data_IF_793056866109
#
_entry.id   IF_793056866109
#
_cell.length_a   1.000
_cell.length_b   1.000
_cell.length_c   1.000
_cell.angle_alpha   90.00
_cell.angle_beta   90.00
_cell.angle_gamma   90.00
#
_symmetry.space_group_name_H-M   'P 1'
#
loop_
_entity.id
_entity.type
_entity.pdbx_description
1 polymer ?
#
# COMPACT_ATOMS: atom_id res chain seq x y z
N UNK A 1 6.81 12.51 29.96
CA UNK A 1 6.56 13.00 28.11
C UNK A 1 5.61 11.74 27.68
N UNK A 2 5.95 10.70 28.03
CA UNK A 2 5.98 9.61 27.59
C UNK A 2 4.00 8.84 27.27
N UNK A 3 3.53 9.09 28.48
CA UNK A 3 2.12 8.97 28.89
C UNK A 3 1.06 9.92 27.75
N UNK A 4 1.36 11.20 27.49
CA UNK A 4 0.67 12.46 27.28
C UNK A 4 0.98 12.04 25.48
N UNK A 5 2.16 11.41 24.91
CA UNK A 5 2.88 11.20 23.39
C UNK A 5 1.39 9.81 23.01
N UNK A 6 1.75 8.62 23.96
CA UNK A 6 0.66 7.76 23.95
C UNK A 6 -0.87 7.92 24.09
N UNK A 7 -1.08 9.04 24.78
CA UNK A 7 -2.68 9.35 24.27
C UNK A 7 -3.54 10.04 23.02
N UNK A 8 -2.12 10.90 22.24
CA UNK A 8 -2.07 11.66 21.27
C UNK A 8 -2.24 10.61 20.04
N UNK A 9 -1.39 9.08 20.23
CA UNK A 9 -1.14 8.21 18.99
C UNK A 9 -2.70 7.35 19.18
N UNK A 10 -2.98 7.34 20.26
CA UNK A 10 -4.28 6.52 20.29
C UNK A 10 -5.51 7.53 19.78
N UNK A 11 -5.84 8.84 20.62
CA UNK A 11 -6.62 9.44 19.40
C UNK A 11 -6.19 9.46 18.08
N UNK A 12 -5.33 9.56 17.75
CA UNK A 12 -5.05 9.31 16.29
C UNK A 12 -5.73 8.42 15.30
N UNK A 13 -5.34 7.42 16.62
CA UNK A 13 -6.10 5.93 15.40
C UNK A 13 -7.22 5.39 15.51
N UNK A 14 -7.63 6.05 16.42
CA UNK A 14 -9.36 6.03 17.11
C UNK A 14 -9.95 6.84 15.97
N UNK A 15 -9.45 8.12 15.47
CA UNK A 15 -10.41 8.93 14.73
C UNK A 15 -10.04 8.55 13.26
N UNK A 16 -9.04 8.14 12.80
CA UNK A 16 -8.64 7.32 11.87
C UNK A 16 -9.37 6.13 11.68
N UNK A 17 -9.75 5.16 12.11
CA UNK A 17 -10.27 4.11 12.38
C UNK A 17 -12.10 4.65 12.10
N UNK A 18 -12.07 5.20 12.77
CA UNK A 18 -13.68 6.03 13.32
C UNK A 18 -13.63 6.72 11.59
N UNK A 19 -13.35 7.46 11.45
CA UNK A 19 -13.44 7.93 10.20
C UNK A 19 -13.27 6.55 8.58
N UNK A 20 -12.71 6.02 8.81
CA UNK A 20 -12.96 4.37 8.03
C UNK A 20 -14.02 3.85 8.12
N UNK A 21 -14.52 3.47 9.56
CA UNK A 21 -15.97 3.18 9.46
C UNK A 21 -17.12 3.91 8.61
N UNK A 22 -17.16 5.12 8.73
CA UNK A 22 -17.73 5.76 8.14
C UNK A 22 -17.80 6.11 6.89
N UNK A 23 -16.73 5.93 6.18
CA UNK A 23 -16.43 6.26 4.88
C UNK A 23 -17.01 4.94 4.24
N UNK A 24 -16.69 3.86 4.88
CA UNK A 24 -17.50 1.96 4.59
C UNK A 24 -18.99 2.29 4.36
N UNK A 25 -19.59 2.69 5.50
CA UNK A 25 -21.22 3.09 5.98
C UNK A 25 -21.95 3.49 4.72
N UNK A 26 -21.23 5.10 4.36
CA UNK A 26 -21.57 5.83 3.28
C UNK A 26 -21.86 5.06 1.78
N UNK A 27 -20.23 4.36 1.97
CA UNK A 27 -19.92 3.78 0.75
C UNK A 27 -21.11 2.49 0.53
N UNK A 28 -21.58 1.86 1.32
CA UNK A 28 -22.47 0.45 1.40
C UNK A 28 -23.86 1.54 1.62
N UNK A 29 -24.47 2.94 2.11
CA UNK A 29 -25.55 3.41 1.85
C UNK A 29 -25.74 4.17 1.10
N UNK A 30 -24.99 4.63 0.23
CA UNK A 30 -24.99 4.90 -1.69
C UNK A 30 -24.73 4.06 -3.09
N UNK A 31 -24.38 2.46 -2.51
CA UNK A 31 -23.70 1.66 -3.62
C UNK A 31 -24.51 0.43 -3.28
N UNK A 32 -24.92 -0.11 -1.79
CA UNK A 32 -25.42 -1.00 -1.49
C UNK A 32 -24.43 -2.10 -0.68
N UNK A 33 -24.64 -2.95 0.03
CA UNK A 33 -23.96 -4.10 0.92
C UNK A 33 -23.47 -5.19 0.14
N UNK A 34 -24.21 -5.59 -0.82
CA UNK A 34 -23.96 -6.90 -2.01
C UNK A 34 -22.27 -6.59 -2.63
N UNK A 35 -21.93 -7.73 -2.76
CA UNK A 35 -20.39 -7.79 -3.67
C UNK A 35 -20.84 -7.05 -5.28
N UNK A 36 -20.37 -6.16 -5.80
CA UNK A 36 -20.97 -6.11 -7.28
C UNK A 36 -19.39 -6.31 -8.39
N UNK A 37 -19.45 -7.71 -9.38
CA UNK A 37 -19.08 -7.38 -10.59
C UNK A 37 -18.57 -5.84 -11.31
N UNK A 38 -17.54 -6.13 -11.84
CA UNK A 38 -17.75 -4.55 -12.63
C UNK A 38 -16.73 -5.33 -14.04
N UNK A 39 -17.58 -5.30 -15.00
CA UNK A 39 -17.42 -5.75 -16.33
C UNK A 39 -16.34 -4.45 -16.80
N UNK A 40 -15.47 -5.27 -17.41
CA UNK A 40 -13.84 -4.91 -17.83
C UNK A 40 -14.77 -4.42 -19.57
N UNK A 41 -13.95 -3.23 -19.69
CA UNK A 41 -14.35 -2.47 -21.01
C UNK A 41 -14.25 -3.49 -22.13
N UNK A 42 -14.67 -3.31 -23.46
CA UNK A 42 -14.61 -4.20 -24.33
C UNK A 42 -12.71 -4.24 -24.80
N UNK A 43 -12.21 -2.90 -24.98
CA UNK A 43 -10.63 -2.80 -25.44
C UNK A 43 -10.04 -3.65 -24.28
N UNK A 44 -10.31 -4.21 -23.24
CA UNK A 44 -9.52 -4.95 -22.16
C UNK A 44 -9.68 -6.54 -21.61
N UNK A 45 -11.34 -6.43 -22.72
CA UNK A 45 -11.92 -8.04 -22.60
C UNK A 45 -10.66 -8.85 -23.66
N UNK A 46 -10.24 -10.02 -23.17
CA UNK A 46 -9.60 -11.48 -24.41
C UNK A 46 -8.47 -11.69 -23.58
N UNK A 47 -8.16 -12.20 -23.81
CA UNK A 47 -6.38 -12.63 -23.75
C UNK A 47 -5.22 -12.51 -24.93
N UNK A 48 -3.78 -12.38 -24.69
CA UNK A 48 -2.58 -12.31 -25.26
C UNK A 48 -1.75 -14.28 -25.16
N UNK A 49 -2.09 -14.89 -25.68
CA UNK A 49 -0.98 -15.91 -25.71
C UNK A 49 0.03 -15.41 -25.75
N UNK A 50 1.01 -15.94 -24.58
CA UNK A 50 2.45 -15.81 -24.13
C UNK A 50 2.66 -16.72 -23.88
N UNK A 51 3.72 -17.54 -24.97
CA UNK A 51 4.18 -18.71 -24.49
C UNK A 51 3.68 -19.89 -24.35
N UNK A 52 2.35 -20.31 -25.00
CA UNK A 52 1.24 -21.18 -24.95
C UNK A 52 0.19 -20.75 -23.85
N UNK A 53 0.25 -20.01 -23.16
CA UNK A 53 -0.36 -19.44 -21.83
C UNK A 53 -1.29 -18.23 -22.43
N UNK A 54 -3.24 -18.20 -22.55
CA UNK A 54 -3.51 -16.99 -22.05
C UNK A 54 -3.61 -16.45 -20.96
N UNK A 55 -2.97 -15.24 -21.16
CA UNK A 55 -3.17 -14.25 -19.96
C UNK A 55 -4.05 -13.13 -20.28
N UNK A 56 -4.93 -12.94 -19.27
CA UNK A 56 -6.47 -11.88 -19.60
C UNK A 56 -5.61 -10.58 -19.78
N UNK A 57 -5.93 -9.28 -20.77
CA UNK A 57 -5.51 -8.51 -20.86
C UNK A 57 -5.56 -7.16 -19.91
N UNK A 58 -6.47 -7.95 -19.02
CA UNK A 58 -7.14 -6.79 -17.43
C UNK A 58 -6.01 -7.14 -16.50
N UNK A 59 -5.16 -8.27 -16.44
CA UNK A 59 -3.96 -8.72 -15.74
C UNK A 59 -2.64 -7.71 -16.06
N UNK A 60 -2.41 -7.80 -17.52
CA UNK A 60 -1.30 -6.92 -18.28
C UNK A 60 -1.62 -5.79 -18.14
N UNK A 61 -3.06 -4.99 -18.11
CA UNK A 61 -3.26 -3.88 -17.51
C UNK A 61 -3.29 -3.48 -16.39
N UNK A 62 -3.26 -4.16 -15.43
CA UNK A 62 -3.17 -3.60 -13.84
C UNK A 62 -1.85 -3.81 -13.58
N UNK A 63 -0.61 -4.43 -14.15
CA UNK A 63 0.51 -4.78 -13.51
C UNK A 63 1.42 -3.92 -14.54
N UNK A 64 1.20 -3.26 -15.70
CA UNK A 64 1.01 -1.38 -16.19
C UNK A 64 0.97 -0.32 -15.68
N UNK A 65 0.16 -0.62 -15.12
CA UNK A 65 -0.74 0.72 -14.02
C UNK A 65 -0.09 0.95 -13.10
N UNK A 66 0.49 -0.33 -12.41
CA UNK A 66 1.33 -0.25 -11.03
C UNK A 66 2.82 -0.25 -10.95
N UNK A 67 3.38 -0.56 -12.40
CA UNK A 67 4.70 -0.03 -12.47
C UNK A 67 4.66 1.64 -12.90
N UNK A 68 4.09 2.08 -14.10
CA UNK A 68 3.54 3.31 -14.18
C UNK A 68 3.35 4.22 -12.59
N UNK A 69 2.52 3.74 -11.89
CA UNK A 69 2.61 4.80 -10.73
C UNK A 69 3.25 4.47 -9.51
N UNK A 70 4.67 3.25 -9.53
CA UNK A 70 5.35 2.99 -8.71
C UNK A 70 6.49 4.35 -9.30
N UNK A 71 6.52 4.11 -10.75
CA UNK A 71 7.72 4.57 -11.62
C UNK A 71 7.67 6.09 -11.56
N UNK A 72 6.07 6.78 -11.40
CA UNK A 72 6.00 8.48 -11.01
C UNK A 72 6.01 8.68 -9.45
N UNK A 73 5.91 7.75 -8.66
CA UNK A 73 5.47 8.34 -7.44
C UNK A 73 7.28 8.02 -7.14
N UNK A 74 7.52 6.92 -7.29
CA UNK A 74 9.58 7.02 -7.02
C UNK A 74 10.44 8.22 -7.93
N UNK A 75 9.54 8.77 -9.28
CA UNK A 75 10.31 9.94 -9.75
C UNK A 75 10.06 11.24 -9.03
N UNK A 76 8.40 11.16 -8.64
CA UNK A 76 8.25 12.92 -8.10
C UNK A 76 9.38 12.54 -7.27
N UNK A 77 9.43 11.73 -5.78
CA UNK A 77 10.17 11.75 -4.27
C UNK A 77 11.27 12.11 -4.47
N UNK A 78 12.13 11.20 -6.06
CA UNK A 78 12.99 11.64 -5.62
C UNK A 78 13.72 12.88 -6.83
N UNK A 79 13.05 13.16 -7.56
CA UNK A 79 13.32 14.30 -8.36
C UNK A 79 12.84 16.25 -7.89
N UNK A 80 11.31 15.60 -7.63
CA UNK A 80 10.48 17.08 -7.22
C UNK A 80 11.12 18.02 -6.05
N UNK A 81 10.83 18.99 -6.02
CA UNK A 81 10.79 19.77 -4.92
C UNK A 81 9.98 18.88 -3.38
N UNK A 82 9.19 18.74 -4.04
CA UNK A 82 7.75 17.86 -2.76
C UNK A 82 8.49 16.59 -2.41
N UNK A 83 9.39 15.95 -3.11
CA UNK A 83 9.83 14.72 -2.50
C UNK A 83 11.22 15.02 -1.60
N UNK A 84 11.58 16.22 -1.96
CA UNK A 84 12.64 16.86 -1.14
C UNK A 84 12.59 17.03 0.27
N UNK A 85 11.22 17.91 0.33
CA UNK A 85 10.75 18.76 1.27
C UNK A 85 10.04 17.35 2.04
N UNK A 86 9.41 16.24 1.61
CA UNK A 86 9.09 14.93 2.35
C UNK A 86 10.45 14.13 3.02
N UNK A 87 11.29 14.32 2.35
CA UNK A 87 12.43 13.57 3.00
C UNK A 87 12.90 14.49 3.93
N UNK A 88 13.35 15.62 4.07
CA UNK A 88 13.83 16.59 4.81
C UNK A 88 12.45 16.35 6.44
N UNK A 89 11.66 16.31 6.15
CA UNK A 89 10.71 16.27 6.99
C UNK A 89 10.57 14.66 8.04
N UNK A 90 10.87 13.92 7.08
CA UNK A 90 10.99 12.46 8.01
C UNK A 90 12.01 12.11 8.50
N UNK A 91 13.70 12.72 7.72
CA UNK A 91 14.06 13.15 8.52
C UNK A 91 14.51 13.21 9.86
N UNK A 92 14.34 14.69 9.81
CA UNK A 92 13.85 15.64 11.24
C UNK A 92 13.24 17.00 10.95
N UNK A 93 11.80 16.79 11.61
CA UNK A 93 10.56 17.31 11.64
C UNK A 93 10.80 18.85 11.87
N UNK A 94 11.48 18.64 13.19
CA UNK A 94 12.08 20.56 13.94
C UNK A 94 13.19 20.97 13.41
N UNK A 95 14.43 20.53 12.52
CA UNK A 95 15.16 20.91 11.32
C UNK A 95 14.57 21.55 10.24
N UNK A 96 13.52 20.72 9.78
CA UNK A 96 12.93 21.33 8.46
C UNK A 96 11.85 22.42 8.71
N UNK A 97 10.93 22.66 9.97
CA UNK A 97 10.54 23.41 10.07
C UNK A 97 11.21 25.20 10.61
N UNK A 98 12.32 25.02 10.82
CA UNK A 98 13.34 26.15 11.61
C UNK A 98 14.20 26.18 10.06
N UNK A 99 13.91 25.20 8.89
CA UNK A 99 14.38 26.06 7.73
C UNK A 99 13.38 26.41 6.47
N UNK A 100 12.46 26.59 7.59
CA UNK A 100 11.13 27.17 6.56
C UNK A 100 10.36 26.47 6.03
N UNK A 101 10.37 24.93 6.08
CA UNK A 101 9.37 24.06 5.76
C UNK A 101 8.52 23.50 6.30
N UNK A 102 7.16 23.97 5.48
CA UNK A 102 5.86 23.92 6.64
C UNK A 102 5.46 22.36 6.85
N UNK A 103 5.96 21.28 8.05
CA UNK A 103 5.60 20.04 7.79
C UNK A 103 4.06 19.51 7.57
N UNK A 104 3.21 20.80 8.21
CA UNK A 104 1.96 20.34 7.96
C UNK A 104 1.08 20.09 6.59
N UNK A 105 1.76 21.28 5.68
CA UNK A 105 1.55 21.30 4.20
C UNK A 105 1.99 20.05 3.87
N UNK A 106 3.62 19.58 4.13
CA UNK A 106 4.11 18.23 3.63
C UNK A 106 3.33 16.98 4.05
N UNK A 107 2.72 17.00 5.13
CA UNK A 107 1.99 16.19 6.09
C UNK A 107 1.03 15.85 4.98
N UNK A 108 -0.05 17.15 4.62
CA UNK A 108 -1.37 16.85 3.93
C UNK A 108 -0.93 16.44 2.70
N UNK A 109 -0.48 17.29 1.90
CA UNK A 109 0.01 16.87 0.66
C UNK A 109 0.89 15.45 0.54
N UNK A 110 1.60 14.89 1.21
CA UNK A 110 1.81 13.05 1.29
C UNK A 110 0.26 12.98 1.11
N UNK A 111 -0.34 12.67 2.60
CA UNK A 111 -1.43 12.24 2.44
C UNK A 111 -2.51 12.09 1.21
N UNK A 112 -2.66 13.33 0.62
CA UNK A 112 -3.75 13.56 -0.74
C UNK A 112 -2.64 12.52 -1.57
N UNK A 113 -1.65 12.70 -2.04
CA UNK A 113 -0.71 11.50 -2.72
C UNK A 113 -0.76 9.82 -2.79
N UNK A 114 -0.58 9.32 -0.98
CA UNK A 114 -1.12 8.27 -0.86
C UNK A 114 -2.85 8.15 -1.15
N UNK A 115 -3.46 8.67 -0.73
CA UNK A 115 -4.85 8.69 -0.86
C UNK A 115 -5.36 8.55 -2.34
N UNK A 116 -4.96 9.18 -3.26
CA UNK A 116 -5.16 9.40 -4.43
C UNK A 116 -4.95 8.11 -5.50
N UNK A 117 -3.19 7.52 -4.88
CA UNK A 117 -2.88 6.33 -5.40
C UNK A 117 -3.33 4.93 -4.66
N UNK A 118 -4.24 5.01 -3.29
CA UNK A 118 -5.39 4.06 -2.71
C UNK A 118 -6.42 3.83 -3.86
N UNK A 119 -6.81 5.41 -4.59
CA UNK A 119 -8.03 5.11 -5.10
C UNK A 119 -7.39 4.62 -6.40
N UNK A 120 -6.28 4.78 -7.06
CA UNK A 120 -6.44 3.92 -8.30
C UNK A 120 -6.49 2.59 -8.14
N UNK A 121 -5.51 2.26 -7.14
CA UNK A 121 -5.59 0.81 -6.86
C UNK A 121 -6.11 -0.22 -6.29
N UNK A 122 -7.79 0.83 -5.73
CA UNK A 122 -9.32 0.51 -5.55
C UNK A 122 -9.69 0.40 -7.13
N UNK A 123 -9.72 0.87 -7.91
CA UNK A 123 -10.15 0.70 -9.37
C UNK A 123 -9.30 -0.45 -9.65
N UNK A 124 -8.18 -0.29 -9.74
CA UNK A 124 -7.64 -2.01 -10.49
C UNK A 124 -7.80 -2.95 -9.97
N UNK A 125 -8.69 -2.88 -8.42
CA UNK A 125 -8.80 -4.38 -7.87
C UNK A 125 -10.59 -4.46 -8.59
N UNK A 126 -10.92 -3.68 -8.84
CA UNK A 126 -12.66 -3.81 -9.29
C UNK A 126 -12.51 -4.63 -10.75
N UNK A 127 -10.85 -4.46 -11.76
CA UNK A 127 -11.31 -5.21 -12.71
C UNK A 127 -10.56 -6.55 -12.53
N UNK A 128 -10.10 -7.22 -11.58
CA UNK A 128 -9.51 -8.28 -11.10
C UNK A 128 -10.61 -9.13 -10.31
N UNK A 129 -11.75 -8.98 -9.70
CA UNK A 129 -12.55 -9.51 -8.81
C UNK A 129 -13.98 -8.74 -8.30
N UNK A 130 -14.33 -9.62 -7.69
CA UNK A 130 -16.07 -8.64 -7.03
C UNK A 130 -15.79 -7.55 -6.25
N UNK A 131 -16.41 -6.15 -6.10
CA UNK A 131 -16.10 -5.21 -5.16
C UNK A 131 -16.72 -5.02 -4.17
N UNK A 132 -16.64 -5.34 -2.45
CA UNK A 132 -17.70 -4.58 -2.13
C UNK A 132 -17.26 -2.91 -0.90
N UNK A 133 -17.68 -2.46 0.00
CA UNK A 133 -17.56 -1.38 1.24
C UNK A 133 -16.69 -2.04 1.82
N UNK A 134 -16.40 -3.55 1.93
CA UNK A 134 -15.58 -4.23 3.03
C UNK A 134 -14.48 -4.52 2.32
N UNK A 135 -13.50 -4.71 0.77
CA UNK A 135 -12.68 -4.93 0.39
C UNK A 135 -11.25 -4.15 0.47
N UNK A 136 -11.23 -2.84 0.61
CA UNK A 136 -10.13 -2.11 1.46
C UNK A 136 -9.90 -2.78 2.31
N UNK A 137 -10.54 -2.90 3.43
CA UNK A 137 -10.66 -3.47 4.85
C UNK A 137 -9.40 -5.11 4.60
N UNK A 138 -10.01 -5.74 3.87
CA UNK A 138 -9.22 -7.06 3.64
C UNK A 138 -7.74 -6.78 3.37
N UNK A 139 -7.56 -5.75 2.09
CA UNK A 139 -5.97 -5.29 1.27
C UNK A 139 -5.01 -4.27 2.32
N UNK A 140 -5.90 -4.19 2.93
CA UNK A 140 -5.37 -3.03 3.96
C UNK A 140 -3.79 -3.67 4.62
N UNK A 141 -4.55 -5.00 5.32
CA UNK A 141 -3.68 -5.71 6.58
C UNK A 141 -2.35 -6.71 5.01
N UNK A 142 -2.84 -6.90 3.81
CA UNK A 142 -1.85 -7.09 3.19
C UNK A 142 -0.70 -6.00 2.44
N UNK A 143 -1.06 -4.84 2.35
CA UNK A 143 -0.42 -3.62 2.44
C UNK A 143 0.53 -3.41 3.34
N UNK A 144 -0.04 -3.15 4.83
CA UNK A 144 0.96 -2.97 5.93
C UNK A 144 2.09 -4.10 6.01
N UNK A 145 1.40 -5.63 5.33
CA UNK A 145 2.62 -6.75 5.66
C UNK A 145 3.79 -6.40 4.83
N UNK A 146 3.11 -5.86 3.56
CA UNK A 146 4.44 -5.33 2.14
C UNK A 146 5.40 -4.52 2.70
N UNK A 147 4.57 -3.49 3.57
CA UNK A 147 5.81 -2.28 3.77
C UNK A 147 6.42 -2.63 5.01
N UNK A 148 6.31 -3.46 5.74
CA UNK A 148 6.60 -3.92 7.02
C UNK A 148 7.83 -4.43 7.20
N UNK A 149 7.89 -5.93 5.43
CA UNK A 149 8.75 -6.19 4.74
C UNK A 149 9.82 -5.96 4.63
N UNK A 150 9.09 -4.72 3.57
CA UNK A 150 10.65 -4.14 2.43
C UNK A 150 10.94 -3.25 3.28
N UNK A 151 10.42 -2.96 4.35
CA UNK A 151 11.42 -1.79 5.23
C UNK A 151 10.69 -0.24 4.89
N UNK A 152 10.18 -0.08 6.34
CA UNK A 152 9.26 1.69 6.26
C UNK A 152 10.15 2.42 5.63
N UNK A 153 9.80 3.44 5.02
CA UNK A 153 10.10 4.68 4.05
C UNK A 153 11.56 4.18 2.74
N UNK A 154 11.11 2.51 2.49
CA UNK A 154 12.20 2.37 1.52
C UNK A 154 11.46 1.76 -0.12
N UNK A 155 10.93 2.78 -1.17
CA UNK A 155 9.93 2.46 -2.16
C UNK A 155 11.07 0.90 -2.96
N UNK A 156 11.61 0.88 -2.82
CA UNK A 156 12.63 0.07 -3.67
C UNK A 156 12.59 -1.48 -2.94
N UNK A 157 12.47 -1.56 -1.61
CA UNK A 157 12.42 -2.42 -0.26
C UNK A 157 10.54 -2.89 -0.74
N UNK A 158 9.79 -1.95 -0.92
CA UNK A 158 8.32 -2.37 -0.76
C UNK A 158 8.08 -3.07 -1.69
N UNK A 159 8.26 -2.45 -3.18
CA UNK A 159 8.11 -2.84 -4.67
C UNK A 159 8.75 -4.68 -4.50
N UNK A 160 9.97 -4.67 -3.92
CA UNK A 160 10.08 -6.34 -4.26
C UNK A 160 9.43 -6.91 -2.61
N UNK A 161 9.47 -6.52 -1.77
CA UNK A 161 8.38 -7.48 -0.79
C UNK A 161 6.87 -7.17 -1.56
N UNK A 162 6.40 -6.47 -2.46
CA UNK A 162 5.43 -6.43 -2.80
C UNK A 162 5.12 -8.06 -4.03
N UNK A 163 6.47 -8.11 -4.74
CA UNK A 163 6.39 -8.94 -5.78
C UNK A 163 6.60 -10.38 -5.00
N UNK A 164 7.35 -9.94 -4.23
CA UNK A 164 7.95 -11.64 -3.99
C UNK A 164 6.77 -12.14 -2.60
N UNK A 165 6.07 -11.24 -1.62
CA UNK A 165 4.86 -11.80 -1.13
C UNK A 165 3.96 -12.14 -2.51
N UNK A 166 3.59 -11.80 -3.12
CA UNK A 166 2.44 -11.65 -4.16
C UNK A 166 2.76 -13.27 -4.96
N UNK A 167 4.17 -14.03 -5.38
CA UNK A 167 4.72 -14.76 -5.93
C UNK A 167 4.41 -15.78 -5.01
N UNK A 168 5.00 -15.62 -3.54
CA UNK A 168 4.66 -16.59 -2.40
C UNK A 168 3.04 -17.08 -2.65
N UNK A 169 2.75 -16.29 -2.11
CA UNK A 169 0.64 -16.37 -1.88
C UNK A 169 0.62 -17.32 -3.27
N UNK A 170 1.00 -16.43 -4.65
CA UNK A 170 0.13 -17.40 -5.56
C UNK A 170 1.31 -18.44 -5.81
N UNK A 171 2.40 -18.89 -5.30
CA UNK A 171 2.45 -20.48 -5.42
C UNK A 171 1.96 -21.53 -3.97
N UNK A 172 1.76 -20.80 -3.19
CA UNK A 172 0.99 -21.30 -1.86
C UNK A 172 -0.46 -21.67 -2.69
N UNK A 173 -1.30 -21.14 -2.61
CA UNK A 173 -2.27 -21.11 -3.27
C UNK A 173 -2.91 -21.95 -4.06
N UNK A 174 -1.47 -22.50 -5.13
CA UNK A 174 -1.99 -23.34 -6.12
C UNK A 174 -2.01 -24.64 -5.71
N UNK A 175 -1.16 -25.02 -4.30
CA UNK A 175 -1.39 -26.05 -3.61
C UNK A 175 -2.35 -26.25 -2.13
N UNK A 176 -3.01 -25.37 -2.04
CA UNK A 176 -3.58 -25.09 -0.76
C UNK A 176 -5.22 -24.40 -1.63
N UNK A 177 -5.81 -23.85 -0.60
CA UNK A 177 -6.85 -23.42 -0.77
C UNK A 177 -6.55 -21.43 0.17
N UNK A 178 -6.69 -20.77 -0.64
CA UNK A 178 -6.99 -19.64 -0.74
C UNK A 178 -6.58 -18.60 0.75
N UNK A 179 -7.42 -19.22 1.92
CA UNK A 179 -7.52 -18.92 3.45
C UNK A 179 -6.35 -19.76 3.95
N UNK A 180 -5.78 -20.85 3.46
CA UNK A 180 -4.63 -21.74 3.89
C UNK A 180 -3.38 -20.86 4.02
N UNK A 181 -3.30 -20.40 2.58
CA UNK A 181 -2.24 -19.49 1.61
C UNK A 181 -1.60 -18.10 2.16
N UNK A 182 -3.02 -17.50 2.82
CA UNK A 182 -2.88 -15.91 3.58
C UNK A 182 -2.37 -16.48 5.01
N UNK A 183 -2.43 -17.79 5.74
CA UNK A 183 -2.34 -17.94 6.63
C UNK A 183 -0.56 -18.08 7.24
N UNK A 184 -0.92 -19.30 5.76
CA UNK A 184 1.21 -19.39 5.79
C UNK A 184 1.99 -18.03 5.43
N UNK A 185 1.60 -17.80 4.23
CA UNK A 185 2.39 -16.51 4.38
C UNK A 185 2.12 -15.21 5.54
N UNK A 186 1.19 -15.14 6.77
CA UNK A 186 1.56 -14.60 7.53
C UNK A 186 2.30 -15.04 8.37
N UNK A 187 2.52 -16.24 8.33
CA UNK A 187 3.01 -16.96 10.01
C UNK A 187 4.82 -16.25 9.08
N UNK A 188 4.59 -17.37 7.75
CA UNK A 188 5.97 -16.64 6.87
C UNK A 188 7.10 -15.32 7.62
N UNK A 189 5.69 -14.64 7.23
CA UNK A 189 6.10 -12.80 7.43
C UNK A 189 6.52 -12.62 9.21
N UNK A 190 5.53 -13.35 9.71
CA UNK A 190 6.43 -12.78 11.36
C UNK A 190 7.41 -13.53 11.98
N UNK A 191 8.04 -15.08 11.24
CA UNK A 191 9.24 -15.06 11.66
C UNK A 191 10.12 -14.44 10.36
N UNK A 192 9.98 -14.20 9.55
CA UNK A 192 11.13 -13.29 8.83
C UNK A 192 10.96 -11.90 9.41
N UNK A 193 10.31 -11.58 10.38
CA UNK A 193 10.53 -10.12 10.79
C UNK A 193 10.85 -10.73 12.74
N UNK A 194 10.88 -11.82 12.89
CA UNK A 194 11.56 -12.43 14.49
C UNK A 194 13.31 -12.53 13.93
N UNK A 195 13.39 -12.61 12.41
CA UNK A 195 14.77 -12.64 12.53
C UNK A 195 15.60 -11.33 11.95
N UNK A 196 14.70 -10.69 11.05
CA UNK A 196 15.03 -9.25 10.32
C UNK A 196 14.22 -8.22 10.77
N UNK A 197 13.81 -7.74 12.15
CA UNK A 197 12.71 -6.73 12.10
C UNK A 197 12.85 -5.43 11.93
N UNK A 198 14.29 -5.22 10.90
CA UNK A 198 13.80 -3.57 10.33
C UNK A 198 13.78 -3.96 8.61
N UNK A 199 13.05 -4.94 7.99
CA UNK A 199 12.64 -5.59 6.79
C UNK A 199 13.59 -5.62 6.19
N UNK A 200 13.68 -5.76 4.44
CA UNK A 200 14.42 -6.12 3.51
C UNK A 200 15.69 -4.81 3.25
N UNK A 201 15.07 -3.34 3.26
CA UNK A 201 16.30 -2.87 3.28
C UNK A 201 16.24 -1.88 4.55
N UNK A 202 17.16 -1.26 5.19
CA UNK A 202 17.40 -0.14 6.48
C UNK A 202 17.46 0.98 5.98
N UNK A 203 17.06 1.90 6.43
CA UNK A 203 17.19 3.49 6.39
C UNK A 203 18.53 3.28 7.51
N UNK A 204 19.62 3.74 7.01
CA UNK A 204 20.63 3.83 7.95
C UNK A 204 20.37 5.42 8.49
N UNK A 205 19.53 5.85 9.38
CA UNK A 205 19.85 7.00 10.24
C UNK A 205 21.00 7.40 10.85
N UNK A 206 21.99 7.97 10.29
CA UNK A 206 23.28 8.39 11.10
C UNK A 206 22.37 9.02 12.29
N UNK A 207 22.42 8.72 12.91
CA UNK A 207 22.59 9.23 14.65
C UNK A 207 24.04 9.60 14.47
N UNK A 208 23.53 11.52 14.53
CA UNK A 208 25.10 12.56 14.92
C UNK A 208 24.83 12.22 16.09
N UNK A 209 25.61 11.37 17.39
CA UNK A 209 25.93 11.66 18.63
C UNK A 209 26.86 12.91 18.81
#
# INVERSE_FOLDING_TARGET
>A
KSILANRQDIRTLLVTFGVGLILQQVARDIFGAPAVNVTAPPWLSGGVDILGAVVPKTRLFILLLAVVCVTVLAAMLTYSAMGRRIRAVVQNRDLAETSGISSRRTDVTTFFIGSGLAGVAGVALTLIGSTSPTTGQAYLIDAFLVVVVGGLGQIKGTVIAAFALGLLNSFIEYSTTASLAKVIVFVLIVIFLQVRPQGLFTVRTRSLV
#
